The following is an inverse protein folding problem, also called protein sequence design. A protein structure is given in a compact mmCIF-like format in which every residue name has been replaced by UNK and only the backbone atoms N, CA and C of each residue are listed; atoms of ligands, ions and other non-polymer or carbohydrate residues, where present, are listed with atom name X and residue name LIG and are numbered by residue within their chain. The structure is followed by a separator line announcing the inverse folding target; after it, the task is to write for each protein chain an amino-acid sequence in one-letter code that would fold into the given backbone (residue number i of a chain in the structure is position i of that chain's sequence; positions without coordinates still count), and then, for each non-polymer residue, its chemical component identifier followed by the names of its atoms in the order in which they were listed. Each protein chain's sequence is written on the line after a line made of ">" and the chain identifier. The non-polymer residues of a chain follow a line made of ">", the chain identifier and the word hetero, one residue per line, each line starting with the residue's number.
data_IF_251211298585
#
_entry.id   IF_251211298585
#
_cell.length_a   1.000
_cell.length_b   1.000
_cell.length_c   1.000
_cell.angle_alpha   90.00
_cell.angle_beta   90.00
_cell.angle_gamma   90.00
#
_symmetry.space_group_name_H-M   'P 1'
#
loop_
_entity.id
_entity.type
_entity.pdbx_description
1 polymer ?
#
# COMPACT_ATOMS: atom_id res chain seq x y z
N UNK A 1 45.35 26.82 44.50
CA UNK A 1 44.13 25.62 45.04
C UNK A 1 43.20 26.53 45.32
N UNK A 2 41.84 25.99 45.04
CA UNK A 2 41.04 25.13 45.67
C UNK A 2 40.27 24.26 44.38
N UNK A 3 40.25 23.33 43.63
CA UNK A 3 39.15 22.65 42.79
C UNK A 3 38.38 22.21 43.84
N UNK A 4 36.53 22.47 43.69
CA UNK A 4 35.68 21.84 44.10
C UNK A 4 34.77 21.58 42.50
N UNK A 5 35.09 20.27 42.22
CA UNK A 5 34.29 20.06 41.21
C UNK A 5 32.67 19.51 41.02
N UNK A 6 31.94 20.12 40.84
CA UNK A 6 30.63 19.79 40.65
C UNK A 6 30.03 18.29 40.28
N UNK A 7 30.28 17.23 41.46
CA UNK A 7 30.23 15.52 41.30
C UNK A 7 28.59 15.39 40.98
N UNK A 8 27.43 16.26 40.41
CA UNK A 8 26.81 15.80 40.03
C UNK A 8 26.76 14.39 38.62
N UNK A 9 26.47 13.51 39.65
CA UNK A 9 26.35 12.03 38.97
C UNK A 9 24.53 12.35 38.48
N UNK A 10 24.69 12.85 36.84
CA UNK A 10 23.93 12.44 36.58
C UNK A 10 23.37 11.07 36.25
N UNK A 11 22.42 10.49 36.41
CA UNK A 11 22.25 9.28 36.47
C UNK A 11 22.07 9.04 34.42
N UNK A 12 23.27 8.52 34.09
CA UNK A 12 23.12 7.80 33.23
C UNK A 12 22.46 6.90 32.63
N UNK A 13 20.87 7.72 32.33
CA UNK A 13 19.96 6.69 31.66
C UNK A 13 20.52 6.07 30.37
N UNK A 14 20.62 4.67 31.02
CA UNK A 14 21.29 3.28 30.11
C UNK A 14 20.77 3.82 28.60
N UNK A 15 21.30 4.20 27.53
CA UNK A 15 21.30 4.11 26.19
C UNK A 15 21.19 3.01 26.10
N UNK A 16 20.09 2.24 26.39
CA UNK A 16 18.95 0.92 26.15
C UNK A 16 18.29 1.16 25.43
N UNK A 17 18.94 2.14 23.25
CA UNK A 17 18.06 2.09 22.71
C UNK A 17 17.24 1.47 22.34
N UNK A 18 15.95 1.70 22.46
CA UNK A 18 15.27 0.82 22.23
C UNK A 18 15.47 0.29 21.06
N UNK A 19 15.50 -1.28 20.67
CA UNK A 19 15.49 -2.31 19.72
C UNK A 19 14.95 -1.92 18.35
N UNK A 20 15.87 -1.90 16.75
CA UNK A 20 15.02 -1.63 16.00
C UNK A 20 13.68 -1.95 15.81
N UNK A 21 13.36 -3.19 16.01
CA UNK A 21 11.94 -3.79 16.06
C UNK A 21 11.28 -3.35 17.00
N UNK A 22 11.24 -2.49 18.43
CA UNK A 22 10.45 -1.65 19.13
C UNK A 22 9.94 -0.46 18.67
N UNK A 23 11.60 0.06 17.93
CA UNK A 23 11.34 1.51 17.13
C UNK A 23 10.27 1.30 16.20
N UNK A 24 10.35 0.03 14.88
CA UNK A 24 9.40 0.02 14.07
C UNK A 24 8.17 -0.18 14.51
N UNK A 25 7.40 -1.20 15.36
CA UNK A 25 6.61 -1.20 15.93
C UNK A 25 5.87 -0.01 16.42
N UNK A 26 6.54 0.71 17.43
CA UNK A 26 5.76 2.37 17.93
C UNK A 26 5.54 3.28 16.83
N UNK A 27 6.72 3.29 15.56
CA UNK A 27 6.24 3.99 13.86
C UNK A 27 5.04 3.13 13.84
N UNK A 28 4.96 2.12 13.47
CA UNK A 28 4.14 1.24 12.70
C UNK A 28 2.80 1.80 13.70
N UNK A 29 2.55 1.70 14.57
CA UNK A 29 1.43 1.54 15.50
C UNK A 29 1.23 3.48 15.37
N UNK A 30 1.96 4.52 15.88
CA UNK A 30 1.58 5.57 15.56
C UNK A 30 1.09 6.04 13.98
N UNK A 31 1.66 5.54 12.91
CA UNK A 31 0.97 5.82 11.62
C UNK A 31 0.26 5.52 11.23
N UNK A 32 -0.62 4.14 11.73
CA UNK A 32 -1.70 3.25 11.34
C UNK A 32 -2.77 3.61 12.51
N UNK A 33 -2.52 4.44 13.50
CA UNK A 33 -3.47 4.99 14.52
C UNK A 33 -4.17 6.40 13.83
N UNK A 34 -3.51 7.06 12.63
CA UNK A 34 -3.89 8.03 12.22
C UNK A 34 -4.17 7.43 10.56
N UNK A 35 -4.52 6.91 9.78
CA UNK A 35 -4.11 6.45 8.39
C UNK A 35 -4.94 7.29 7.30
N UNK A 36 -3.73 7.87 6.68
CA UNK A 36 -4.00 8.48 5.62
C UNK A 36 -4.64 7.49 4.62
N UNK A 37 -5.57 9.03 3.93
CA UNK A 37 -6.79 8.17 2.44
C UNK A 37 -5.85 6.80 1.28
N UNK A 38 -4.13 7.21 1.38
CA UNK A 38 -3.69 6.12 0.24
C UNK A 38 -3.55 4.70 1.27
N UNK A 39 -3.63 5.24 2.71
CA UNK A 39 -3.73 3.45 3.42
C UNK A 39 -4.67 2.99 3.01
N UNK A 40 -6.05 3.54 3.14
CA UNK A 40 -7.51 3.03 2.86
C UNK A 40 -7.37 2.37 1.60
N UNK A 41 -6.85 3.15 0.30
CA UNK A 41 -6.98 2.86 -1.33
C UNK A 41 -6.06 1.41 -1.19
N UNK A 42 -4.84 1.29 -0.39
CA UNK A 42 -3.95 0.18 -0.47
C UNK A 42 -4.62 -0.34 0.00
N UNK A 43 -5.60 -0.55 0.94
CA UNK A 43 -6.23 -1.80 1.95
C UNK A 43 -7.28 -2.15 1.02
N UNK A 44 -8.20 -1.40 0.55
CA UNK A 44 -8.95 -1.84 -0.50
C UNK A 44 -8.91 -3.20 -1.60
N UNK A 45 -7.34 -2.42 -2.20
CA UNK A 45 -6.30 -3.08 -3.75
C UNK A 45 -6.16 -4.32 -2.86
N UNK A 46 -5.99 -4.34 -1.78
CA UNK A 46 -5.04 -5.42 -0.87
C UNK A 46 -6.68 -6.86 -0.85
N UNK A 47 -7.56 -6.11 -0.31
CA UNK A 47 -8.72 -6.76 -0.19
C UNK A 47 -9.23 -7.48 -1.52
N UNK A 48 -9.47 -6.47 -2.46
CA UNK A 48 -10.20 -6.75 -3.72
C UNK A 48 -9.01 -7.82 -4.70
N UNK A 49 -7.33 -8.27 -4.31
CA UNK A 49 -6.45 -8.92 -4.86
C UNK A 49 -7.01 -10.11 -3.47
N UNK A 50 -7.42 -10.56 -2.64
CA UNK A 50 -7.65 -11.37 -1.60
C UNK A 50 -9.08 -12.40 -2.17
N UNK A 51 -10.20 -10.89 -2.80
CA UNK A 51 -11.99 -11.96 -3.06
C UNK A 51 -11.18 -12.16 -4.32
N UNK A 52 -10.36 -11.91 -5.20
CA UNK A 52 -9.57 -12.38 -6.69
C UNK A 52 -9.28 -14.03 -6.43
N UNK A 53 -8.43 -13.97 -5.35
CA UNK A 53 -7.97 -15.28 -5.26
C UNK A 53 -8.47 -15.85 -4.89
N UNK A 54 -9.46 -15.71 -3.90
CA UNK A 54 -10.86 -17.08 -3.40
C UNK A 54 -11.58 -16.98 -4.92
N UNK A 55 -12.04 -16.53 -5.88
CA UNK A 55 -12.99 -16.70 -6.69
C UNK A 55 -12.24 -17.30 -7.68
N UNK A 56 -10.61 -17.43 -7.47
CA UNK A 56 -10.20 -18.54 -8.75
C UNK A 56 -10.34 -20.00 -8.26
N UNK A 57 -10.52 -20.05 -6.92
CA UNK A 57 -11.16 -21.25 -6.61
C UNK A 57 -12.72 -21.84 -7.04
N UNK A 58 -13.40 -20.76 -7.81
CA UNK A 58 -14.33 -20.68 -8.41
C UNK A 58 -14.71 -20.93 -9.72
N UNK A 59 -14.04 -19.92 -10.61
CA UNK A 59 -14.35 -19.67 -11.76
C UNK A 59 -12.72 -19.16 -11.77
N UNK A 60 -11.80 -19.41 -12.80
CA UNK A 60 -10.83 -19.02 -13.02
C UNK A 60 -11.13 -17.50 -13.74
N UNK A 61 -11.77 -17.14 -15.12
CA UNK A 61 -12.70 -16.19 -15.66
C UNK A 61 -13.16 -14.96 -14.97
N UNK A 62 -14.23 -15.61 -13.61
CA UNK A 62 -14.39 -14.68 -12.43
C UNK A 62 -13.03 -13.60 -11.63
N UNK A 63 -12.08 -14.95 -11.43
CA UNK A 63 -11.18 -14.37 -10.87
C UNK A 63 -10.18 -12.98 -11.83
N UNK A 64 -10.03 -13.48 -12.77
CA UNK A 64 -9.24 -12.97 -13.90
C UNK A 64 -9.94 -11.33 -14.42
N UNK A 65 -11.59 -11.19 -14.20
CA UNK A 65 -12.12 -9.79 -13.92
C UNK A 65 -12.27 -9.29 -12.91
N UNK A 66 -12.45 -10.10 -11.66
CA UNK A 66 -12.34 -9.47 -10.35
C UNK A 66 -11.24 -8.85 -10.34
N UNK A 67 -10.17 -9.23 -10.59
CA UNK A 67 -8.51 -8.68 -10.65
C UNK A 67 -7.86 -7.41 -11.34
N UNK A 68 -8.87 -7.57 -12.42
CA UNK A 68 -9.14 -6.70 -13.63
C UNK A 68 -9.42 -5.23 -13.31
N UNK A 69 -10.72 -5.18 -12.30
CA UNK A 69 -11.18 -4.01 -11.83
C UNK A 69 -10.20 -3.83 -10.46
N UNK A 70 -9.16 -4.08 -10.05
CA UNK A 70 -8.37 -3.64 -9.70
C UNK A 70 -7.69 -2.49 -10.28
N UNK A 71 -6.60 -2.90 -11.28
CA UNK A 71 -5.80 -1.55 -11.96
C UNK A 71 -6.75 -0.18 -12.94
N UNK A 72 -8.02 -1.40 -13.20
CA UNK A 72 -9.21 -0.09 -13.99
C UNK A 72 -9.58 0.52 -12.55
N UNK A 73 -9.92 0.55 -11.29
CA UNK A 73 -10.32 1.27 -10.68
C UNK A 73 -9.47 2.43 -10.12
N UNK A 74 -8.33 2.14 -10.07
CA UNK A 74 -7.41 2.80 -9.50
C UNK A 74 -6.91 4.02 -11.22
N UNK A 75 -7.02 3.71 -11.73
CA UNK A 75 -6.45 4.36 -13.40
C UNK A 75 -7.68 5.43 -13.22
N UNK A 76 -9.00 4.99 -12.87
CA UNK A 76 -10.32 6.07 -12.61
C UNK A 76 -10.46 7.03 -11.22
N UNK A 77 -9.35 6.30 -10.57
CA UNK A 77 -9.10 7.35 -9.21
C UNK A 77 -8.18 8.43 -9.64
N UNK A 78 -7.05 8.06 -10.25
CA UNK A 78 -6.18 8.61 -10.89
C UNK A 78 -6.68 9.63 -12.22
N UNK A 79 -7.81 9.36 -12.59
CA UNK A 79 -8.13 10.52 -13.44
C UNK A 79 -9.03 11.30 -13.16
N UNK A 80 -9.53 11.55 -11.79
CA UNK A 80 -10.45 11.90 -11.56
C UNK A 80 -9.89 13.72 -10.96
N UNK A 81 -10.85 14.11 -11.02
CA UNK A 81 -9.90 16.07 -10.58
C UNK A 81 -9.02 16.26 -9.45
N UNK A 82 -8.70 17.62 -9.09
CA UNK A 82 -8.09 17.70 -7.92
C UNK A 82 -9.36 17.63 -6.90
N UNK A 83 -9.12 16.97 -5.69
CA UNK A 83 -8.11 16.70 -5.09
C UNK A 83 -7.51 15.53 -5.14
N UNK A 84 -8.25 14.57 -6.01
CA UNK A 84 -7.82 12.85 -6.27
C UNK A 84 -7.05 12.83 -6.69
N UNK A 85 -6.94 13.71 -7.87
CA UNK A 85 -5.71 13.93 -9.13
C UNK A 85 -4.77 14.28 -8.84
N UNK A 86 -4.33 14.98 -7.79
CA UNK A 86 -2.84 15.51 -6.94
C UNK A 86 -2.46 14.97 -5.92
N UNK A 87 -3.66 13.87 -5.59
CA UNK A 87 -2.91 12.76 -4.37
C UNK A 87 -1.91 11.53 -4.54
N UNK A 88 -1.38 11.91 -5.81
CA UNK A 88 -0.21 10.98 -6.13
C UNK A 88 0.97 11.84 -6.78
N UNK A 89 1.13 12.97 -6.15
CA UNK A 89 2.15 13.46 -6.25
C UNK A 89 3.64 13.27 -6.79
N UNK A 90 4.36 13.67 -7.54
CA UNK A 90 5.74 13.58 -8.01
C UNK A 90 5.42 12.45 -8.99
N UNK A 91 4.24 12.16 -9.97
CA UNK A 91 4.38 10.45 -10.49
C UNK A 91 3.38 11.12 -11.89
N UNK A 92 4.22 10.49 -13.12
CA UNK A 92 3.15 11.24 -14.11
C UNK A 92 1.78 10.05 -14.10
N UNK A 93 0.65 11.17 -14.30
CA UNK A 93 -0.87 11.00 -13.91
C UNK A 93 -1.03 9.91 -15.50
N UNK A 94 -0.21 10.59 -16.31
CA UNK A 94 -0.68 9.55 -17.83
C UNK A 94 -0.61 8.47 -18.21
N UNK A 95 1.07 8.29 -17.26
CA UNK A 95 1.86 7.10 -17.74
C UNK A 95 1.04 5.95 -16.82
N UNK A 96 0.92 5.90 -15.48
CA UNK A 96 -0.14 5.16 -14.31
C UNK A 96 -1.50 4.96 -14.90
N UNK A 97 -2.34 6.21 -15.54
CA UNK A 97 -3.18 5.60 -16.36
C UNK A 97 -3.30 4.30 -16.89
N UNK A 98 -2.16 4.74 -18.35
CA UNK A 98 -2.08 4.01 -19.41
C UNK A 98 -1.79 2.44 -19.07
N UNK A 99 -0.59 2.15 -18.30
CA UNK A 99 -0.16 1.24 -17.50
C UNK A 99 -1.15 0.48 -16.69
N UNK A 100 -2.01 1.02 -15.97
CA UNK A 100 -3.36 0.35 -15.43
C UNK A 100 -4.42 0.17 -16.19
N UNK A 101 -4.62 0.51 -17.25
CA UNK A 101 -5.87 0.32 -18.47
C UNK A 101 -5.23 -0.94 -18.61
N UNK A 102 -3.61 -0.89 -19.61
CA UNK A 102 -3.26 -1.98 -20.46
C UNK A 102 -3.03 -2.87 -19.21
N UNK A 103 -3.07 -3.18 -18.14
CA UNK A 103 -2.95 -4.30 -17.48
C UNK A 103 -4.29 -5.07 -16.82
N UNK A 104 -5.17 -4.35 -16.63
CA UNK A 104 -6.57 -4.16 -16.85
C UNK A 104 -7.00 -4.93 -18.18
N UNK A 105 -6.83 -4.72 -19.36
CA UNK A 105 -7.42 -5.29 -20.63
C UNK A 105 -6.60 -6.39 -20.72
N UNK A 106 -5.77 -6.96 -20.01
CA UNK A 106 -4.44 -7.94 -20.59
C UNK A 106 -5.37 -9.11 -19.78
N UNK A 107 -5.83 -8.56 -18.21
CA UNK A 107 -6.08 -9.26 -17.46
C UNK A 107 -7.62 -9.96 -18.01
N UNK A 108 -8.74 -9.19 -18.31
CA UNK A 108 -9.77 -9.39 -19.20
C UNK A 108 -9.19 -10.45 -20.30
N UNK A 109 -8.60 -10.07 -21.40
CA UNK A 109 -8.14 -11.17 -22.31
C UNK A 109 -7.52 -12.29 -21.84
N UNK A 110 -6.39 -12.39 -20.88
CA UNK A 110 -6.05 -13.82 -20.31
C UNK A 110 -7.39 -14.55 -19.74
N UNK A 111 -8.19 -13.90 -19.18
CA UNK A 111 -9.56 -14.64 -18.93
C UNK A 111 -10.61 -15.31 -20.25
N UNK A 112 -10.45 -15.15 -21.37
CA UNK A 112 -10.93 -15.43 -22.41
C UNK A 112 -9.74 -16.24 -22.87
N UNK A 113 -9.30 -15.64 -23.12
CA UNK A 113 -7.43 -16.70 -24.07
C UNK A 113 -7.04 -18.35 -22.91
N UNK A 114 -7.30 -18.24 -21.54
CA UNK A 114 -7.10 -19.30 -21.06
C UNK A 114 -8.21 -20.42 -21.43
N UNK A 115 -7.95 -21.45 -21.54
CA UNK A 115 -9.05 -22.51 -21.90
C UNK A 115 -9.41 -22.97 -20.69
N UNK A 116 -10.63 -23.36 -20.18
CA UNK A 116 -11.18 -23.83 -18.97
C UNK A 116 -10.24 -25.51 -18.99
N UNK A 117 -9.81 -25.63 -18.39
CA UNK A 117 -9.49 -27.38 -18.33
C UNK A 117 -10.12 -27.56 -17.01
N UNK A 118 -11.35 -28.30 -17.23
CA UNK A 118 -12.13 -29.39 -16.23
C UNK A 118 -11.16 -30.27 -15.65
#
# INVERSE_FOLDING_TARGET
>A
MSSTERTRTSPRHARRGRGAVAKRWIYWKRRYAHPVSKDWVLLACLVAIVIAAASAFIDFRLAAIVLAAVPAGLAMLRAMPAPWGEFWGNRSKTVDILTCLIFAVLLVGLAFVVPQTR
#
